data_IF_483120274988
#
_entry.id   IF_483120274988
#
_cell.length_a   1.000
_cell.length_b   1.000
_cell.length_c   1.000
_cell.angle_alpha   90.00
_cell.angle_beta   90.00
_cell.angle_gamma   90.00
#
_symmetry.space_group_name_H-M   'P 1'
#
loop_
_entity.id
_entity.type
_entity.pdbx_description
1 polymer ?
#
# COMPACT_ATOMS: atom_id res chain seq x y z
N UNK A 1 -19.77 -31.76 15.21
CA UNK A 1 -20.94 -30.99 15.14
C UNK A 1 -20.30 -29.78 15.14
N UNK A 2 -19.97 -29.28 17.08
CA UNK A 2 -19.31 -28.23 17.33
C UNK A 2 -17.66 -27.91 16.55
N UNK A 3 -16.73 -29.08 16.78
CA UNK A 3 -15.49 -28.78 16.30
C UNK A 3 -15.42 -28.11 14.92
N UNK A 4 -15.91 -27.90 14.13
CA UNK A 4 -16.00 -27.56 12.36
C UNK A 4 -16.74 -26.17 12.54
N UNK A 5 -17.42 -25.78 13.66
CA UNK A 5 -18.51 -24.41 13.52
C UNK A 5 -17.31 -23.80 14.17
N UNK A 6 -16.71 -24.30 15.28
CA UNK A 6 -15.71 -23.22 16.08
C UNK A 6 -14.80 -23.30 15.72
N UNK A 7 -13.99 -23.88 14.74
CA UNK A 7 -12.78 -23.67 13.63
C UNK A 7 -13.12 -22.39 12.87
N UNK A 8 -14.29 -22.92 12.11
CA UNK A 8 -14.98 -21.51 11.01
C UNK A 8 -14.66 -20.19 11.73
N UNK A 9 -15.73 -20.23 13.33
CA UNK A 9 -16.03 -19.10 13.61
C UNK A 9 -14.02 -18.57 14.63
N UNK A 10 -13.26 -19.32 14.74
CA UNK A 10 -11.84 -19.17 15.04
C UNK A 10 -10.75 -18.29 13.62
N UNK A 11 -11.36 -19.17 12.49
CA UNK A 11 -10.61 -18.87 11.43
C UNK A 11 -11.11 -17.29 11.05
N UNK A 12 -12.73 -17.21 11.20
CA UNK A 12 -13.01 -16.18 10.64
C UNK A 12 -12.54 -14.48 11.88
N UNK A 13 -12.38 -15.09 13.19
CA UNK A 13 -12.06 -13.83 14.37
C UNK A 13 -10.74 -13.34 13.68
N UNK A 14 -10.10 -14.75 13.00
CA UNK A 14 -8.17 -14.18 12.83
C UNK A 14 -7.78 -13.53 11.37
N UNK A 15 -8.74 -14.00 10.50
CA UNK A 15 -9.42 -13.06 9.68
C UNK A 15 -9.49 -11.86 9.74
N UNK A 16 -10.26 -11.50 10.20
CA UNK A 16 -10.51 -10.39 10.82
C UNK A 16 -9.67 -9.26 11.46
N UNK A 17 -9.07 -9.72 12.61
CA UNK A 17 -7.63 -8.88 13.16
C UNK A 17 -7.04 -9.10 12.42
N UNK A 18 -6.26 -10.07 11.62
CA UNK A 18 -5.50 -9.66 10.36
C UNK A 18 -5.90 -8.36 9.35
N UNK A 19 -6.99 -8.32 9.02
CA UNK A 19 -7.50 -7.18 7.75
C UNK A 19 -7.66 -5.86 8.68
N UNK A 20 -7.81 -6.17 10.23
CA UNK A 20 -7.72 -4.58 10.84
C UNK A 20 -6.16 -4.21 10.69
N UNK A 21 -5.61 -4.89 11.06
CA UNK A 21 -3.90 -4.66 11.44
C UNK A 21 -3.96 -4.33 9.70
N UNK A 22 -4.14 -4.74 8.85
CA UNK A 22 -3.42 -4.34 8.07
C UNK A 22 -4.62 -2.96 7.42
N UNK A 23 -5.44 -2.85 7.46
CA UNK A 23 -6.30 -1.33 7.35
C UNK A 23 -5.43 -0.51 7.77
N UNK A 24 -5.31 -0.73 9.49
CA UNK A 24 -4.16 0.10 10.04
C UNK A 24 -3.31 0.72 9.35
N UNK A 25 -1.76 -0.02 8.99
CA UNK A 25 -0.58 -0.21 8.74
C UNK A 25 -0.91 0.51 7.54
N UNK A 26 -1.68 0.11 6.67
CA UNK A 26 -1.94 0.65 5.62
C UNK A 26 -2.45 2.21 5.49
N UNK A 27 -3.64 2.71 6.49
CA UNK A 27 -3.46 4.05 6.45
C UNK A 27 -2.58 4.95 7.08
N UNK A 28 -1.46 4.17 8.36
CA UNK A 28 -0.29 4.99 8.52
C UNK A 28 0.45 5.45 7.93
N UNK A 29 0.71 4.12 6.61
CA UNK A 29 2.06 4.21 5.64
C UNK A 29 1.27 5.19 4.95
N UNK A 30 0.13 5.66 4.40
CA UNK A 30 -0.33 6.43 2.85
C UNK A 30 -0.10 7.43 3.69
N UNK A 31 -0.26 8.41 5.09
CA UNK A 31 -0.55 9.56 5.94
C UNK A 31 1.27 9.96 5.73
N UNK A 32 2.36 9.02 6.23
CA UNK A 32 3.43 9.06 6.20
C UNK A 32 4.16 9.22 4.99
N UNK A 33 3.61 8.73 3.86
CA UNK A 33 3.95 9.03 2.13
C UNK A 33 3.43 9.89 1.77
N UNK A 34 2.32 10.41 2.16
CA UNK A 34 1.25 11.44 1.53
C UNK A 34 1.40 12.28 0.54
N UNK A 35 2.86 12.90 0.25
CA UNK A 35 3.31 14.09 -0.45
C UNK A 35 4.27 12.96 -1.24
N UNK A 36 4.66 11.99 -1.03
CA UNK A 36 5.87 11.19 -2.24
C UNK A 36 4.37 9.87 -2.70
N UNK A 37 3.07 10.13 -3.16
CA UNK A 37 2.32 9.17 -3.55
C UNK A 37 1.53 10.16 -4.59
N UNK A 38 1.29 9.52 -5.57
CA UNK A 38 0.05 9.81 -6.79
C UNK A 38 -1.12 10.23 -5.67
N UNK A 39 -1.92 10.88 -6.06
CA UNK A 39 -2.96 11.54 -5.29
C UNK A 39 -4.10 10.44 -6.28
N UNK A 40 -4.19 10.21 -6.84
CA UNK A 40 -4.79 8.93 -7.99
C UNK A 40 -4.60 7.27 -7.38
N UNK A 41 -3.34 7.14 -6.97
CA UNK A 41 -3.40 5.88 -6.42
C UNK A 41 -3.83 5.79 -5.00
N UNK A 42 -3.36 7.18 -4.14
CA UNK A 42 -4.23 7.31 -3.02
C UNK A 42 -5.29 7.13 -2.92
N UNK A 43 -6.35 7.87 -3.58
CA UNK A 43 -7.72 7.40 -3.81
C UNK A 43 -7.98 5.92 -3.90
N UNK A 44 -7.64 5.52 -5.15
CA UNK A 44 -7.59 3.98 -5.32
C UNK A 44 -7.64 3.29 -4.12
N UNK A 45 -6.55 3.21 -3.29
CA UNK A 45 -5.92 2.38 -2.18
C UNK A 45 -6.90 3.30 -0.63
N UNK A 46 -7.61 4.42 -0.75
CA UNK A 46 -8.58 4.67 0.20
C UNK A 46 -9.76 3.38 0.00
N UNK A 47 -10.39 3.62 -1.12
CA UNK A 47 -11.29 2.67 -1.85
C UNK A 47 -11.50 1.42 -0.97
N UNK A 48 -9.87 1.22 -1.75
CA UNK A 48 -10.14 -0.42 -1.36
C UNK A 48 -10.25 -0.79 0.08
N UNK A 49 -9.27 0.03 0.81
CA UNK A 49 -9.76 0.28 2.59
C UNK A 49 -10.79 0.36 3.44
N UNK A 50 -11.77 0.84 2.23
CA UNK A 50 -13.10 1.30 2.78
C UNK A 50 -14.50 -0.04 2.22
N UNK A 51 -13.88 -0.46 0.81
CA UNK A 51 -14.43 -1.93 0.72
C UNK A 51 -14.26 -3.43 1.78
N UNK A 52 -12.72 -3.45 2.41
CA UNK A 52 -11.97 -3.78 3.32
C UNK A 52 -13.17 -3.79 5.12
N UNK A 53 -12.88 -2.22 4.87
CA UNK A 53 -14.14 -2.17 6.26
C UNK A 53 -15.46 -2.04 6.26
N UNK A 54 -15.84 -1.99 5.15
CA UNK A 54 -18.08 -2.37 4.91
C UNK A 54 -17.46 -4.10 4.95
N UNK A 55 -16.60 -4.87 4.54
CA UNK A 55 -16.76 -6.41 4.15
C UNK A 55 -16.33 -6.97 6.31
N UNK A 56 -15.98 -6.21 6.72
CA UNK A 56 -15.23 -6.43 8.29
C UNK A 56 -17.15 -6.32 9.18
N UNK A 57 -17.70 -4.52 8.33
CA UNK A 57 -18.74 -4.39 9.37
C UNK A 57 -20.17 -5.62 9.20
N UNK A 58 -20.08 -5.99 8.15
CA UNK A 58 -20.72 -7.69 7.63
C UNK A 58 -20.00 -9.15 8.19
N UNK A 59 -18.70 -8.92 8.58
CA UNK A 59 -18.02 -10.02 9.46
C UNK A 59 -18.60 -11.77 9.56
N UNK A 60 -20.28 -11.35 9.74
CA UNK A 60 -20.88 -12.00 10.62
C UNK A 60 -21.36 -13.19 9.19
N UNK A 61 -21.71 -11.95 8.11
CA UNK A 61 -22.15 -13.13 6.82
C UNK A 61 -21.11 -13.54 6.10
N UNK A 62 -20.25 -12.87 6.40
CA UNK A 62 -18.83 -13.82 5.14
C UNK A 62 -17.60 -14.79 5.73
N UNK A 63 -16.87 -15.31 4.99
CA UNK A 63 -16.04 -16.20 5.30
C UNK A 63 -14.95 -15.70 5.71
N UNK A 64 -13.95 -16.59 6.49
CA UNK A 64 -12.97 -15.96 7.09
C UNK A 64 -11.82 -16.13 5.56
N UNK A 65 -12.21 -16.99 4.50
CA UNK A 65 -11.28 -16.83 3.36
C UNK A 65 -11.64 -15.45 2.48
N UNK A 66 -13.03 -15.11 2.34
CA UNK A 66 -13.42 -13.79 1.99
C UNK A 66 -12.51 -12.61 2.30
N UNK A 67 -12.16 -12.55 3.83
CA UNK A 67 -11.84 -11.70 4.65
C UNK A 67 -10.20 -11.66 4.52
N UNK A 68 -9.55 -12.94 4.46
CA UNK A 68 -7.94 -12.81 3.63
C UNK A 68 -8.27 -12.33 2.58
N UNK A 69 -8.72 -12.70 1.80
CA UNK A 69 -8.82 -12.24 0.18
C UNK A 69 -8.87 -11.14 -0.15
N UNK A 70 -9.95 -9.92 0.35
CA UNK A 70 -9.86 -8.77 0.63
C UNK A 70 -8.42 -7.89 1.25
N UNK A 71 -8.33 -8.66 2.57
CA UNK A 71 -7.23 -8.16 3.74
C UNK A 71 -5.70 -7.97 2.68
N UNK A 72 -5.47 -9.66 1.75
CA UNK A 72 -4.30 -9.52 0.63
C UNK A 72 -4.31 -8.85 -0.31
N UNK A 73 -5.49 -8.64 -0.74
CA UNK A 73 -5.81 -7.34 -1.70
C UNK A 73 -5.38 -6.25 -1.74
N UNK A 74 -5.78 -5.98 -0.57
CA UNK A 74 -5.36 -4.52 0.04
C UNK A 74 -3.59 -4.29 0.14
N UNK A 75 -3.15 -4.95 0.60
CA UNK A 75 -1.66 -5.56 1.39
C UNK A 75 -1.56 -5.68 0.09
N UNK A 76 -1.46 -6.16 -1.20
CA UNK A 76 -0.79 -6.23 -2.37
C UNK A 76 -0.80 -4.91 -3.45
N UNK A 77 -2.07 -4.02 -2.69
CA UNK A 77 -2.00 -2.69 -3.68
C UNK A 77 -1.50 -1.66 -2.64
N UNK A 78 -1.54 -2.04 -1.37
CA UNK A 78 -0.80 -1.22 -0.41
C UNK A 78 1.27 -1.47 -0.47
N UNK A 79 1.48 -2.06 -1.00
CA UNK A 79 2.90 -2.64 -1.29
C UNK A 79 3.13 -2.32 -2.82
N UNK A 80 2.55 -2.22 -3.45
CA UNK A 80 2.97 -1.60 -5.13
C UNK A 80 2.77 -0.12 -5.15
N UNK A 81 1.72 0.56 -4.35
CA UNK A 81 2.11 1.97 -4.42
C UNK A 81 3.08 2.30 -3.91
N UNK A 82 3.61 1.96 -2.48
CA UNK A 82 5.18 2.50 -1.84
C UNK A 82 6.15 2.13 -2.51
N UNK A 83 5.96 1.02 -3.45
CA UNK A 83 7.25 0.61 -4.32
C UNK A 83 7.13 1.99 -5.44
N UNK A 84 6.13 1.85 -5.76
CA UNK A 84 5.81 3.21 -6.96
C UNK A 84 6.36 4.48 -6.47
N UNK A 85 6.69 4.51 -4.98
CA UNK A 85 6.77 5.83 -4.50
C UNK A 85 8.60 5.79 -4.05
N UNK A 86 8.88 4.99 -3.52
CA UNK A 86 10.31 4.83 -3.69
C UNK A 86 10.90 4.75 -4.69
N UNK A 87 10.53 3.92 -5.95
CA UNK A 87 11.31 4.38 -7.11
C UNK A 87 11.20 4.95 -7.75
N UNK A 88 10.30 6.13 -7.52
CA UNK A 88 10.04 7.35 -8.26
C UNK A 88 10.91 8.32 -7.78
N UNK A 89 11.38 8.58 -5.81
CA UNK A 89 11.95 9.23 -5.84
C UNK A 89 13.57 9.04 -5.78
N UNK A 90 14.14 7.86 -6.21
CA UNK A 90 14.93 7.04 -6.29
C UNK A 90 15.55 7.89 -7.76
N UNK A 91 14.48 7.62 -8.53
CA UNK A 91 14.64 8.26 -10.07
C UNK A 91 14.86 10.33 -10.23
N UNK A 92 14.01 10.91 -8.92
CA UNK A 92 14.50 11.95 -9.03
C UNK A 92 15.63 12.40 -8.31
N UNK A 93 16.20 11.69 -7.43
CA UNK A 93 17.68 11.89 -6.64
C UNK A 93 18.64 11.14 -7.51
N UNK A 94 18.84 10.33 -8.74
CA UNK A 94 19.83 10.51 -9.80
C UNK A 94 19.39 11.36 -10.52
N UNK A 95 18.61 12.05 -11.05
CA UNK A 95 18.31 13.37 -12.24
C UNK A 95 19.28 14.72 -11.58
N UNK A 96 19.27 14.86 -10.05
CA UNK A 96 19.91 16.21 -9.99
C UNK A 96 21.48 15.82 -9.95
N UNK A 97 22.03 15.33 -10.28
CA UNK A 97 23.32 14.86 -10.62
C UNK A 97 24.55 14.82 -11.98
N UNK A 98 23.83 15.79 -13.07
CA UNK A 98 24.24 15.75 -14.13
C UNK A 98 24.23 17.29 -14.83
N UNK A 99 23.89 18.24 -13.92
CA UNK A 99 23.57 19.30 -14.25
C UNK A 99 24.87 20.41 -14.03
N UNK A 100 26.02 20.14 -13.66
CA UNK A 100 27.26 21.17 -13.62
C UNK A 100 28.78 20.63 -13.97
N UNK A 101 28.81 20.49 -15.35
CA UNK A 101 29.84 20.37 -16.06
C UNK A 101 29.97 20.81 -17.69
N UNK A 102 29.65 22.23 -18.08
CA UNK A 102 30.17 22.93 -18.72
C UNK A 102 30.17 24.63 -18.81
N UNK A 103 31.51 24.80 -18.68
CA UNK A 103 32.51 26.04 -19.04
C UNK A 103 33.41 26.22 -18.43
N UNK A 104 34.52 25.51 -18.88
CA UNK A 104 35.56 26.79 -19.07
C UNK A 104 36.78 25.32 -19.92
N UNK A 105 37.25 26.05 -21.40
CA UNK A 105 37.83 25.75 -22.15
C UNK A 105 37.58 25.98 -23.87
N UNK A 106 37.66 26.93 -23.58
CA UNK A 106 37.88 27.61 -25.36
C UNK A 106 38.16 29.12 -25.31
N UNK A 107 40.08 28.56 -25.13
CA UNK A 107 41.15 29.85 -25.62
C UNK A 107 42.37 28.38 -25.15
N UNK A 108 42.97 28.56 -26.02
CA UNK A 108 43.60 29.50 -26.98
C UNK A 108 44.43 28.37 -28.19
N UNK A 109 44.29 29.22 -29.44
CA UNK A 109 45.06 28.47 -30.61
C UNK A 109 45.76 29.71 -30.72
N UNK A 110 47.15 29.52 -30.88
CA UNK A 110 48.37 29.80 -31.92
C UNK A 110 49.39 28.95 -31.70
#
# INVERSE_FOLDING_TARGET
KYAEEDQRRKERVEAVNNAEGIIHDTESKMEEFKDQLPADECNKLKEEISKVKELLARKDEETGENIRNASSTLQQASLKLFEMAYKKMASERSGSESGQQKEDQKEEKQ
#
